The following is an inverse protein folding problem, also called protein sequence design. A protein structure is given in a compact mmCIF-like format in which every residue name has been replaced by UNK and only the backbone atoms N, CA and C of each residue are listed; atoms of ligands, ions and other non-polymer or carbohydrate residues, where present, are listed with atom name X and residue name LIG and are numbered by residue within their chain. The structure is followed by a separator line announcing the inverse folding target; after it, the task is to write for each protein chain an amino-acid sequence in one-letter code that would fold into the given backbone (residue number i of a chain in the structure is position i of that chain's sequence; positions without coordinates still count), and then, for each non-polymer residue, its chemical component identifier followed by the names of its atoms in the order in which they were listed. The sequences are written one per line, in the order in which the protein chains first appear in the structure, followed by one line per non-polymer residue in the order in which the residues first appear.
data_IF_168893262861
#
_entry.id   IF_168893262861
#
_cell.length_a   1.000
_cell.length_b   1.000
_cell.length_c   1.000
_cell.angle_alpha   90.00
_cell.angle_beta   90.00
_cell.angle_gamma   90.00
#
_symmetry.space_group_name_H-M   'P 1'
#
loop_
_entity.id
_entity.type
_entity.pdbx_description
1 polymer ?
#
# COMPACT_ATOMS: atom_id res chain seq x y z
N UNK A 1 -15.29 -13.62 -17.23
CA UNK A 1 -14.47 -13.59 -18.88
C UNK A 1 -14.38 -12.43 -18.75
N UNK A 2 -15.63 -11.58 -18.87
CA UNK A 2 -16.10 -9.99 -19.14
C UNK A 2 -15.38 -9.23 -18.86
N UNK A 3 -14.68 -9.31 -17.24
CA UNK A 3 -14.15 -8.67 -16.84
C UNK A 3 -12.46 -8.35 -17.28
N UNK A 4 -12.14 -10.21 -17.07
CA UNK A 4 -10.84 -10.04 -17.67
C UNK A 4 -10.84 -9.75 -19.36
N UNK A 5 -11.50 -9.71 -20.04
CA UNK A 5 -11.24 -8.93 -21.65
C UNK A 5 -11.13 -7.48 -21.46
N UNK A 6 -11.46 -6.49 -20.24
CA UNK A 6 -11.43 -5.58 -20.03
C UNK A 6 -9.87 -4.91 -19.34
N UNK A 7 -9.44 -6.24 -18.93
CA UNK A 7 -7.82 -6.08 -17.59
C UNK A 7 -6.83 -6.56 -18.33
N UNK A 8 -7.30 -7.68 -19.34
CA UNK A 8 -6.15 -8.51 -19.96
C UNK A 8 -5.48 -9.55 -18.83
N UNK A 9 -4.81 -10.20 -19.64
CA UNK A 9 -4.07 -10.87 -18.70
C UNK A 9 -2.22 -10.12 -18.56
N UNK A 10 -1.41 -11.01 -17.33
CA UNK A 10 -1.93 -11.43 -16.25
C UNK A 10 -2.83 -11.17 -15.35
N UNK A 11 -4.17 -12.05 -15.40
CA UNK A 11 -4.91 -12.17 -14.04
C UNK A 11 -4.77 -12.69 -12.71
N UNK A 12 -4.64 -12.71 -11.47
CA UNK A 12 -4.49 -13.39 -10.13
C UNK A 12 -5.81 -13.23 -9.53
N UNK A 13 -6.26 -14.87 -9.29
CA UNK A 13 -7.35 -15.07 -8.71
C UNK A 13 -7.25 -15.46 -7.38
N UNK A 14 -7.92 -14.58 -6.18
CA UNK A 14 -8.28 -14.96 -5.08
C UNK A 14 -9.41 -15.34 -4.91
N UNK A 15 -9.20 -17.58 -4.31
CA UNK A 15 -10.74 -17.57 -3.42
C UNK A 15 -11.04 -16.71 -2.07
N UNK A 16 -12.25 -16.37 -2.08
CA UNK A 16 -12.62 -15.53 -1.06
C UNK A 16 -12.47 -16.48 0.85
N UNK A 17 -12.22 -15.85 1.42
CA UNK A 17 -11.97 -16.28 2.80
C UNK A 17 -10.94 -17.56 2.82
N UNK A 18 -9.76 -18.18 1.81
CA UNK A 18 -8.80 -18.98 1.93
C UNK A 18 -8.04 -18.13 1.99
N UNK A 19 -6.57 -18.90 3.60
CA UNK A 19 -5.79 -18.73 3.65
C UNK A 19 -4.33 -19.30 2.88
N UNK A 20 -3.52 -18.72 2.61
CA UNK A 20 -2.11 -18.89 2.05
C UNK A 20 -2.28 -19.34 0.83
N UNK A 21 -3.30 -18.67 -0.27
CA UNK A 21 -3.05 -18.64 -1.42
C UNK A 21 -3.82 -20.12 -1.83
N UNK A 22 -4.41 -20.91 -0.81
CA UNK A 22 -4.88 -21.92 -1.91
C UNK A 22 -6.13 -21.80 -2.34
N UNK A 23 -5.59 -22.72 -3.82
CA UNK A 23 -7.03 -22.44 -4.87
C UNK A 23 -7.04 -21.23 -5.48
N UNK A 24 -5.96 -20.48 -5.10
CA UNK A 24 -5.61 -19.25 -5.78
C UNK A 24 -4.21 -19.21 -7.02
N UNK A 25 -4.24 -18.36 -8.15
CA UNK A 25 -3.01 -18.72 -8.42
C UNK A 25 -3.27 -17.43 -9.84
N UNK A 26 -2.32 -17.60 -10.36
CA UNK A 26 -1.97 -16.53 -11.83
C UNK A 26 -2.79 -17.16 -12.73
N UNK A 27 -2.78 -16.46 -13.72
CA UNK A 27 -3.80 -16.89 -15.22
C UNK A 27 -3.19 -15.59 -15.91
N UNK A 28 -2.38 -16.86 -17.43
CA UNK A 28 -2.14 -16.29 -18.35
C UNK A 28 -2.83 -15.99 -20.00
N UNK A 29 -3.76 -16.90 -19.82
CA UNK A 29 -4.85 -17.21 -20.34
C UNK A 29 -6.06 -17.48 -20.20
N UNK A 30 -6.82 -18.49 -21.16
CA UNK A 30 -8.73 -18.69 -20.83
C UNK A 30 -8.72 -20.31 -20.06
N UNK A 31 -7.51 -20.92 -20.31
CA UNK A 31 -7.63 -22.08 -19.67
C UNK A 31 -6.98 -22.11 -18.58
N UNK A 32 -5.68 -21.36 -18.11
CA UNK A 32 -5.40 -21.14 -16.45
C UNK A 32 -6.66 -20.62 -16.21
N UNK A 33 -7.25 -19.52 -16.13
CA UNK A 33 -8.49 -18.93 -15.78
C UNK A 33 -9.65 -19.67 -15.22
N UNK A 34 -9.95 -20.71 -16.07
CA UNK A 34 -10.78 -21.71 -16.67
C UNK A 34 -10.78 -22.58 -15.02
N UNK A 35 -9.47 -23.05 -15.19
CA UNK A 35 -8.50 -24.18 -14.22
C UNK A 35 -8.66 -23.24 -12.92
N UNK A 36 -8.00 -22.55 -12.75
CA UNK A 36 -8.11 -21.66 -10.92
C UNK A 36 -9.50 -20.99 -11.06
N UNK A 37 -9.81 -20.94 -11.40
CA UNK A 37 -10.99 -20.30 -10.96
C UNK A 37 -12.24 -21.44 -10.48
N UNK A 38 -12.62 -22.54 -11.11
CA UNK A 38 -12.99 -23.70 -10.44
C UNK A 38 -12.31 -24.18 -9.57
N UNK A 39 -10.81 -24.40 -9.53
CA UNK A 39 -10.54 -24.88 -8.42
C UNK A 39 -10.42 -23.90 -7.09
N UNK A 40 -10.26 -22.55 -7.25
CA UNK A 40 -10.93 -21.62 -6.59
C UNK A 40 -12.26 -21.41 -5.77
N UNK A 41 -13.11 -22.15 -6.97
CA UNK A 41 -14.41 -21.54 -6.25
C UNK A 41 -14.99 -23.03 -5.48
N UNK A 42 -14.02 -23.76 -5.22
CA UNK A 42 -14.15 -25.30 -4.62
C UNK A 42 -14.04 -25.19 -3.37
N UNK A 43 -12.63 -24.38 -3.23
CA UNK A 43 -12.23 -23.93 -2.31
C UNK A 43 -12.88 -22.64 -1.00
N UNK A 44 -13.30 -21.87 -1.63
CA UNK A 44 -13.94 -20.90 -1.09
C UNK A 44 -15.30 -21.09 -0.05
N UNK A 45 -15.10 -21.13 1.00
CA UNK A 45 -16.20 -21.72 1.65
C UNK A 45 -17.85 -20.74 1.01
N UNK A 46 -17.58 -19.70 0.55
CA UNK A 46 -18.94 -19.03 0.30
C UNK A 46 -18.63 -19.19 -1.15
N UNK A 47 -18.21 -20.02 -2.23
CA UNK A 47 -18.40 -20.26 -3.44
C UNK A 47 -18.31 -19.03 -4.24
N UNK A 48 -16.86 -18.17 -4.08
CA UNK A 48 -16.56 -16.56 -4.16
C UNK A 48 -15.08 -16.89 -4.97
N UNK A 49 -14.46 -16.22 -5.91
CA UNK A 49 -13.23 -15.68 -6.07
C UNK A 49 -13.27 -14.33 -6.78
N UNK A 50 -12.10 -13.75 -6.16
CA UNK A 50 -11.90 -12.15 -6.52
C UNK A 50 -10.98 -12.32 -7.88
N UNK A 51 -11.01 -11.85 -8.60
CA UNK A 51 -10.01 -11.06 -9.70
C UNK A 51 -9.26 -10.16 -9.91
N UNK A 52 -8.46 -10.01 -10.11
CA UNK A 52 -7.19 -8.55 -10.11
C UNK A 52 -6.71 -8.67 -11.22
N UNK A 53 -6.04 -7.49 -11.59
CA UNK A 53 -5.05 -7.42 -12.48
C UNK A 53 -3.74 -7.52 -11.69
N UNK A 54 -2.90 -8.43 -12.13
CA UNK A 54 -1.48 -8.67 -12.08
C UNK A 54 -0.66 -7.14 -12.32
N UNK A 55 -0.47 -7.11 -11.59
CA UNK A 55 1.14 -6.15 -11.09
C UNK A 55 2.06 -6.71 -10.32
N UNK A 56 2.51 -7.65 -11.25
CA UNK A 56 4.07 -7.97 -10.96
C UNK A 56 4.90 -7.32 -11.57
N UNK A 57 5.78 -7.68 -11.54
CA UNK A 57 7.21 -6.27 -11.90
C UNK A 57 6.93 -4.58 -11.53
N UNK A 58 5.91 -4.57 -11.34
CA UNK A 58 5.55 -2.94 -10.41
C UNK A 58 6.94 -3.14 -9.37
N UNK A 59 7.13 -1.52 -9.46
CA UNK A 59 7.95 -1.06 -7.57
C UNK A 59 6.59 -1.04 -7.08
N UNK A 60 6.90 -1.87 -5.48
CA UNK A 60 6.14 -1.24 -4.23
C UNK A 60 6.91 -0.17 -3.59
N UNK A 61 5.91 0.65 -3.38
CA UNK A 61 6.43 2.48 -2.67
C UNK A 61 5.54 1.78 -1.31
N UNK A 62 6.03 2.68 -0.35
CA UNK A 62 5.19 2.75 0.84
C UNK A 62 5.34 4.36 0.45
N UNK A 63 4.35 5.06 1.99
CA UNK A 63 4.45 6.36 1.84
C UNK A 63 3.51 6.60 3.73
N UNK A 64 4.41 6.56 4.47
CA UNK A 64 4.13 7.05 5.74
C UNK A 64 3.62 8.52 6.04
N UNK A 65 2.43 8.37 6.23
CA UNK A 65 1.67 9.57 6.41
C UNK A 65 0.50 9.89 7.53
N UNK A 66 0.58 11.16 7.87
CA UNK A 66 -0.36 11.91 8.99
C UNK A 66 -0.99 12.56 8.91
N UNK A 67 -2.67 12.45 9.23
CA UNK A 67 -3.53 13.69 9.50
C UNK A 67 -4.05 13.94 10.38
N UNK A 68 -4.28 14.75 10.92
CA UNK A 68 -5.02 15.40 12.07
C UNK A 68 -6.58 16.13 11.78
N UNK A 69 -6.97 16.65 13.40
CA UNK A 69 -8.61 16.51 13.06
C UNK A 69 -8.79 17.87 12.39
N UNK A 70 -7.99 19.01 12.36
CA UNK A 70 -7.72 20.16 11.16
C UNK A 70 -7.27 20.13 9.95
N UNK A 71 -7.19 18.70 9.06
CA UNK A 71 -6.89 18.30 7.89
C UNK A 71 -5.63 18.89 7.53
N UNK A 72 -4.73 18.97 8.81
CA UNK A 72 -3.44 19.36 8.62
C UNK A 72 -2.69 17.76 8.17
N UNK A 73 -1.58 17.57 6.83
CA UNK A 73 -1.51 16.61 6.75
C UNK A 73 0.15 16.60 6.15
N UNK A 74 0.98 15.73 6.74
CA UNK A 74 2.54 15.21 6.24
C UNK A 74 2.62 13.88 6.10
N UNK A 75 3.54 13.99 4.97
CA UNK A 75 4.77 12.74 4.52
C UNK A 75 5.16 13.00 5.74
N UNK A 76 5.83 11.61 6.02
CA UNK A 76 6.99 11.68 6.84
C UNK A 76 8.09 11.02 6.48
N UNK A 77 8.04 9.95 5.42
CA UNK A 77 9.00 9.10 4.83
C UNK A 77 7.85 8.24 3.74
N UNK A 78 8.57 8.08 2.61
CA UNK A 78 8.58 7.10 1.74
C UNK A 78 9.10 6.04 1.65
N UNK A 79 9.37 5.06 1.28
CA UNK A 79 9.89 3.87 1.32
C UNK A 79 10.20 2.93 -0.06
N UNK A 80 10.75 2.16 -0.26
CA UNK A 80 10.58 1.35 -1.59
C UNK A 80 11.02 -0.18 -1.29
N UNK A 81 10.19 -0.99 -1.86
CA UNK A 81 10.77 -2.58 -1.70
C UNK A 81 11.52 -2.88 -2.65
N UNK A 82 12.58 -3.69 -2.38
CA UNK A 82 13.04 -4.12 -3.23
C UNK A 82 12.74 -5.52 -3.76
N UNK A 83 12.07 -6.37 -2.75
CA UNK A 83 11.57 -7.53 -3.16
C UNK A 83 10.63 -7.62 -3.96
N UNK A 84 10.20 -8.39 -5.09
CA UNK A 84 8.38 -8.65 -5.88
C UNK A 84 7.41 -8.03 -5.43
N UNK A 85 6.72 -7.36 -5.79
CA UNK A 85 5.34 -6.80 -5.51
C UNK A 85 4.82 -8.43 -4.63
N UNK A 86 4.27 -8.19 -3.56
CA UNK A 86 3.31 -9.18 -2.96
C UNK A 86 4.41 -10.05 -2.15
N UNK A 87 5.34 -9.57 -2.06
CA UNK A 87 6.39 -10.16 -0.22
C UNK A 87 6.09 -9.09 0.69
N UNK A 88 5.41 -9.73 1.82
CA UNK A 88 4.74 -8.46 2.67
C UNK A 88 6.08 -7.52 3.38
N UNK A 89 6.14 -6.76 3.86
CA UNK A 89 6.88 -5.69 4.03
C UNK A 89 7.92 -6.14 5.10
N UNK A 90 7.56 -6.87 5.71
CA UNK A 90 8.23 -7.47 7.03
C UNK A 90 9.02 -8.39 7.11
N UNK A 91 9.43 -8.75 5.70
CA UNK A 91 9.98 -10.22 5.20
C UNK A 91 10.41 -9.64 4.03
N UNK A 92 10.51 -8.47 3.34
CA UNK A 92 11.45 -7.88 2.08
C UNK A 92 12.14 -6.85 2.97
N UNK A 93 13.17 -6.17 1.65
CA UNK A 93 14.50 -5.44 1.78
C UNK A 93 14.01 -3.73 1.76
N UNK A 94 13.80 -3.58 2.97
CA UNK A 94 12.65 -2.04 2.72
C UNK A 94 13.87 -0.87 2.48
N UNK A 95 14.06 -0.14 1.90
CA UNK A 95 14.80 1.66 1.95
C UNK A 95 14.37 2.68 2.14
N UNK A 96 14.67 3.73 2.75
CA UNK A 96 14.39 4.86 3.15
C UNK A 96 14.99 6.16 3.14
N UNK A 97 15.11 6.62 2.52
CA UNK A 97 13.99 7.42 1.37
C UNK A 97 13.83 6.02 0.30
N UNK A 98 12.61 6.30 -0.83
CA UNK A 98 12.77 5.57 -2.04
C UNK A 98 13.83 5.83 -3.06
N UNK A 99 15.07 4.76 -3.84
CA UNK A 99 15.92 5.48 -4.59
C UNK A 99 16.15 5.56 -6.08
N UNK A 100 14.89 5.04 -6.27
CA UNK A 100 14.91 4.87 -8.07
C UNK A 100 13.49 5.63 -8.35
N UNK A 101 12.54 6.17 -7.62
CA UNK A 101 12.03 7.46 -8.22
C UNK A 101 12.29 8.35 -8.67
N UNK A 102 11.56 9.07 -9.47
CA UNK A 102 12.07 10.42 -10.14
C UNK A 102 11.19 11.39 -9.51
N UNK A 103 11.59 12.46 -9.50
CA UNK A 103 10.60 13.71 -8.91
C UNK A 103 9.26 13.64 -8.74
N UNK A 104 8.84 13.63 -10.52
CA UNK A 104 7.41 13.39 -10.77
C UNK A 104 6.60 12.55 -9.97
N UNK A 105 7.63 11.20 -10.04
CA UNK A 105 6.67 9.68 -9.75
C UNK A 105 6.38 9.73 -8.13
N UNK A 106 7.84 10.44 -7.60
CA UNK A 106 7.73 10.96 -6.46
C UNK A 106 6.40 11.47 -5.39
N UNK A 107 6.16 12.88 -6.42
CA UNK A 107 5.22 14.10 -5.89
C UNK A 107 3.57 13.25 -6.26
N UNK A 108 3.80 12.42 -7.57
CA UNK A 108 2.46 11.90 -7.87
C UNK A 108 2.22 10.71 -6.61
N UNK A 109 2.85 10.18 -6.33
CA UNK A 109 2.25 9.21 -5.01
C UNK A 109 2.36 9.67 -4.15
N UNK A 110 3.08 10.47 -3.44
CA UNK A 110 2.86 11.53 -2.09
C UNK A 110 1.46 12.06 -2.61
N UNK A 111 1.09 12.77 -3.68
CA UNK A 111 -0.28 13.49 -3.65
C UNK A 111 -1.32 12.67 -3.37
N UNK A 112 -1.30 11.43 -4.50
CA UNK A 112 -2.19 10.15 -3.86
C UNK A 112 -2.58 9.85 -2.77
N UNK A 113 -1.68 9.62 -2.24
CA UNK A 113 -1.46 9.62 -0.54
C UNK A 113 -2.07 10.38 0.17
N UNK A 114 -2.07 11.76 0.22
CA UNK A 114 -2.56 12.39 0.98
C UNK A 114 -4.11 12.83 0.39
N UNK A 115 -4.27 12.85 -0.41
CA UNK A 115 -5.86 12.79 -0.99
C UNK A 115 -6.28 11.29 -0.71
N UNK A 116 -6.11 10.23 -0.60
CA UNK A 116 -6.22 8.99 0.42
C UNK A 116 -6.75 9.14 1.50
N UNK A 117 -5.82 9.52 2.52
CA UNK A 117 -6.34 9.60 3.70
C UNK A 117 -6.72 10.88 4.22
N UNK A 118 -6.86 11.74 3.42
CA UNK A 118 -8.25 12.95 3.25
C UNK A 118 -9.44 12.42 2.94
N UNK A 119 -9.96 11.83 1.87
CA UNK A 119 -11.02 11.11 1.41
C UNK A 119 -11.39 9.88 2.40
N UNK A 120 -10.91 9.06 2.97
CA UNK A 120 -11.06 8.07 3.89
C UNK A 120 -11.32 8.76 5.49
N UNK A 121 -11.22 10.17 5.68
CA UNK A 121 -11.13 10.79 7.17
C UNK A 121 -9.90 9.65 8.21
N UNK A 122 -9.34 9.62 7.62
CA UNK A 122 -8.10 9.02 8.04
C UNK A 122 -7.68 10.35 8.97
N UNK A 123 -6.95 9.86 11.07
CA UNK A 123 -6.82 10.82 11.81
C UNK A 123 -5.48 9.92 12.44
N UNK A 124 -4.77 10.29 12.30
CA UNK A 124 -3.56 9.45 13.32
C UNK A 124 -2.38 9.63 11.79
N UNK A 125 -1.64 8.16 11.99
CA UNK A 125 -0.78 7.91 11.44
C UNK A 125 -1.78 6.72 10.37
N UNK A 126 -0.89 6.70 9.03
CA UNK A 126 -1.48 5.52 8.23
C UNK A 126 -0.59 5.47 7.47
N UNK A 127 -0.19 3.91 6.89
CA UNK A 127 0.69 3.29 5.84
C UNK A 127 0.10 3.44 4.37
N UNK A 128 0.17 3.81 3.57
CA UNK A 128 0.15 3.64 2.16
C UNK A 128 0.66 2.82 1.15
N UNK A 129 0.53 1.91 0.65
CA UNK A 129 1.20 1.17 0.08
C UNK A 129 0.26 1.16 -1.48
N UNK A 130 1.60 1.74 -2.59
CA UNK A 130 1.42 1.86 -3.75
C UNK A 130 2.33 0.72 -4.62
N UNK A 131 1.71 0.49 -6.17
CA UNK A 131 2.15 -0.46 -7.34
C UNK A 131 2.53 0.06 -8.13
N UNK A 132 3.86 1.19 -8.41
CA UNK A 132 4.19 1.70 -9.66
C UNK A 132 4.40 0.89 -10.82
N UNK A 133 3.66 1.16 -11.91
CA UNK A 133 4.51 0.45 -12.87
C UNK A 133 5.98 1.08 -13.56
N UNK A 134 6.78 0.33 -13.53
CA UNK A 134 8.55 0.72 -14.04
C UNK A 134 8.94 1.57 -15.81
N UNK A 135 7.57 1.70 -16.11
CA UNK A 135 8.11 2.20 -17.76
C UNK A 135 7.10 3.40 -17.58
N UNK A 136 6.21 3.50 -16.51
CA UNK A 136 5.14 4.81 -16.84
C UNK A 136 4.76 5.14 -15.47
N UNK A 137 4.11 5.77 -15.23
CA UNK A 137 2.98 6.84 -14.23
C UNK A 137 1.62 6.15 -14.43
N UNK A 138 1.61 4.52 -15.03
CA UNK A 138 0.16 3.77 -14.22
C UNK A 138 0.72 3.32 -12.72
N UNK A 139 -0.14 3.70 -11.44
CA UNK A 139 -0.26 3.14 -10.31
C UNK A 139 -1.13 2.53 -10.05
N UNK A 140 -1.06 1.57 -9.31
CA UNK A 140 -2.24 1.23 -8.03
C UNK A 140 -1.73 1.30 -6.71
N UNK A 141 -2.80 1.30 -6.33
CA UNK A 141 -3.22 1.38 -4.42
C UNK A 141 -2.84 -0.31 -4.21
N UNK A 142 -2.34 -0.50 -3.38
CA UNK A 142 -2.17 -2.24 -2.85
C UNK A 142 -2.92 -2.25 -1.61
N UNK A 143 -2.73 -1.44 -0.75
CA UNK A 143 -3.43 -0.99 0.57
C UNK A 143 -3.63 0.16 1.65
N UNK A 144 -4.10 0.57 1.98
CA UNK A 144 -4.01 1.31 3.41
C UNK A 144 -4.16 0.92 4.68
N UNK A 145 -3.21 0.94 5.87
CA UNK A 145 -2.98 1.28 7.03
C UNK A 145 -3.53 1.86 7.94
N UNK A 146 -4.39 2.43 8.41
CA UNK A 146 -5.05 3.35 9.37
C UNK A 146 -4.11 3.18 10.28
N UNK A 147 -3.08 2.82 10.58
CA UNK A 147 -2.69 2.44 12.00
C UNK A 147 -1.27 2.99 12.53
N UNK A 148 -0.37 2.74 13.27
CA UNK A 148 1.21 2.78 13.31
C UNK A 148 1.78 1.12 13.42
N UNK A 149 2.62 0.81 12.63
CA UNK A 149 2.74 -0.82 12.08
C UNK A 149 4.36 -0.67 12.09
N UNK A 150 5.17 -1.88 11.34
CA UNK A 150 6.28 -2.30 12.01
C UNK A 150 6.76 -0.75 10.70
N UNK A 151 6.73 -0.82 9.86
CA UNK A 151 7.23 0.27 9.11
C UNK A 151 7.07 1.68 8.97
N UNK A 152 6.30 1.87 9.87
CA UNK A 152 6.14 3.26 10.83
C UNK A 152 7.65 3.03 11.88
N UNK A 153 7.66 2.22 12.41
CA UNK A 153 8.79 1.96 13.61
C UNK A 153 10.02 1.97 12.50
N UNK A 154 10.10 1.16 11.46
CA UNK A 154 11.29 1.71 10.46
C UNK A 154 11.30 2.83 9.96
N UNK A 155 10.20 3.87 9.82
CA UNK A 155 9.85 5.19 8.82
C UNK A 155 10.85 6.03 10.68
N UNK A 156 10.24 5.86 11.68
CA UNK A 156 10.39 6.81 12.72
C UNK A 156 12.31 6.55 13.04
N UNK A 157 12.86 5.45 12.83
CA UNK A 157 13.96 5.70 13.26
C UNK A 157 15.15 6.14 11.82
N UNK A 158 14.55 5.94 10.51
CA UNK A 158 15.36 6.76 9.66
C UNK A 158 15.53 7.77 9.20
N UNK A 159 14.03 8.65 9.66
CA UNK A 159 13.83 9.97 9.59
C UNK A 159 14.10 10.84 11.07
N UNK A 160 14.11 10.03 12.01
CA UNK A 160 14.37 10.77 13.71
C UNK A 160 12.99 11.09 13.91
N UNK A 161 11.60 10.96 13.28
CA UNK A 161 10.46 11.59 13.54
C UNK A 161 9.43 10.54 14.01
N UNK A 162 9.45 11.02 15.46
CA UNK A 162 8.23 10.01 16.25
C UNK A 162 7.14 9.73 16.42
N UNK A 163 6.68 9.05 14.83
CA UNK A 163 5.73 8.68 14.76
C UNK A 163 4.41 8.11 15.16
N UNK A 164 4.80 7.16 16.51
CA UNK A 164 3.52 6.36 17.27
C UNK A 164 3.42 8.06 18.26
N UNK A 165 4.73 8.37 19.20
CA UNK A 165 4.22 9.71 19.98
C UNK A 165 3.48 11.07 19.42
N UNK A 166 3.74 11.34 17.68
CA UNK A 166 2.90 12.00 17.21
C UNK A 166 1.32 11.31 17.29
N UNK A 167 1.33 10.14 16.83
CA UNK A 167 -0.23 9.60 16.32
C UNK A 167 -0.39 9.69 17.78
N UNK A 168 0.13 9.57 19.22
CA UNK A 168 -0.97 9.52 20.76
C UNK A 168 -1.25 10.41 20.58
N UNK A 169 -0.53 11.52 20.41
CA UNK A 169 -0.56 12.85 20.71
C UNK A 169 -1.85 13.83 19.42
N UNK A 170 -1.80 13.22 18.48
CA UNK A 170 -3.41 13.73 17.31
C UNK A 170 -4.40 12.77 17.87
N UNK A 171 -4.14 11.19 18.79
CA UNK A 171 -5.50 10.93 19.52
C UNK A 171 -6.09 11.24 20.49
N UNK A 172 -5.43 12.13 20.89
CA UNK A 172 -6.05 13.03 22.49
C UNK A 172 -6.33 14.59 22.05
N UNK A 173 -6.26 14.92 20.62
CA UNK A 173 -7.13 15.66 20.30
C UNK A 173 -6.10 16.73 19.43
N UNK A 174 -4.45 16.70 19.37
CA UNK A 174 -3.60 17.87 19.52
C UNK A 174 -4.35 17.85 17.62
N UNK A 175 -3.58 18.67 17.46
CA UNK A 175 -3.08 19.20 15.92
C UNK A 175 -1.56 19.41 15.65
N UNK A 176 -1.25 19.19 14.28
CA UNK A 176 0.03 18.60 13.66
C UNK A 176 0.92 19.83 14.13
N UNK A 177 0.33 20.96 13.81
CA UNK A 177 0.92 22.23 14.25
C UNK A 177 1.20 23.14 15.69
N UNK A 178 0.38 22.03 16.71
CA UNK A 178 0.66 22.56 18.06
C UNK A 178 2.07 21.40 18.54
N UNK A 179 2.61 20.17 17.79
CA UNK A 179 2.97 19.21 18.09
C UNK A 179 4.36 19.91 17.66
N UNK A 180 5.35 20.37 18.32
CA UNK A 180 6.79 20.33 17.95
C UNK A 180 7.39 19.27 17.05
N UNK A 181 7.57 19.94 15.90
CA UNK A 181 8.67 18.70 15.18
C UNK A 181 9.95 18.40 15.68
N UNK A 182 10.51 17.05 16.46
CA UNK A 182 11.72 16.90 17.33
C UNK A 182 12.53 16.84 16.00
N UNK A 183 12.37 16.71 14.79
CA UNK A 183 13.62 16.79 14.12
C UNK A 183 13.82 18.29 13.30
N UNK A 184 13.03 18.74 12.78
CA UNK A 184 13.29 20.22 12.74
C UNK A 184 13.14 21.44 13.84
N UNK A 185 12.52 20.99 14.86
CA UNK A 185 12.74 22.21 16.10
C UNK A 185 11.73 22.91 15.94
N UNK A 186 10.57 23.39 14.97
CA UNK A 186 9.31 23.77 14.80
C UNK A 186 7.98 23.43 15.19
#
# INVERSE_FOLDING_TARGET
KAFVEQIGYPVIVRPAFTLGGTGGGICHNDQDLEEIVTSGLKYSPVTQCLLEKSIAGYKEIEYEVMRDSADNAIVVCNMENFDPVGIHTGDSIVVAPSQTLSDREYQMLRRASLDIISACDIRGGCNVQLALHPDSFEYAVIEINPRVSRSSALASKATGYPIAKVNAKIALGYNLDEIKNAVTGS
#
